data_IF_170185609651
#
_entry.id   IF_170185609651
#
_cell.length_a   1.000
_cell.length_b   1.000
_cell.length_c   1.000
_cell.angle_alpha   90.00
_cell.angle_beta   90.00
_cell.angle_gamma   90.00
#
_symmetry.space_group_name_H-M   'P 1'
#
loop_
_entity.id
_entity.type
_entity.pdbx_description
1 polymer ?
#
# COMPACT_ATOMS: atom_id res chain seq x y z
N UNK A 1 -4.94 6.81 3.70
CA UNK A 1 -4.33 7.78 3.12
C UNK A 1 -2.07 7.28 3.36
N UNK A 2 -1.87 7.55 4.59
CA UNK A 2 -0.71 7.54 4.65
C UNK A 2 -0.29 6.17 4.13
N UNK A 3 -0.82 4.92 4.38
CA UNK A 3 -0.74 3.75 3.61
C UNK A 3 -0.31 3.64 2.35
N UNK A 4 -1.24 4.03 1.71
CA UNK A 4 -0.78 4.40 -0.06
C UNK A 4 0.16 5.03 -0.12
N UNK A 5 0.53 5.90 0.61
CA UNK A 5 1.57 6.93 -0.16
C UNK A 5 3.05 5.79 0.73
N UNK A 6 2.99 5.35 1.71
CA UNK A 6 4.21 4.58 2.27
C UNK A 6 4.05 4.00 1.40
N UNK A 7 3.23 2.78 0.39
CA UNK A 7 3.20 1.94 0.26
C UNK A 7 4.08 2.27 -1.77
N UNK A 8 3.52 3.17 -2.28
CA UNK A 8 4.50 3.61 -3.13
C UNK A 8 5.41 3.96 -3.20
N UNK A 9 5.92 5.10 -1.87
CA UNK A 9 7.52 5.33 -1.52
C UNK A 9 8.06 4.11 -1.58
N UNK A 10 7.49 2.19 -1.25
CA UNK A 10 8.33 1.35 -1.10
C UNK A 10 8.19 0.96 -2.33
N UNK A 11 7.40 0.44 -3.07
CA UNK A 11 7.32 0.01 -4.54
C UNK A 11 7.86 1.08 -5.07
N UNK A 12 7.69 2.17 -5.17
CA UNK A 12 8.73 3.10 -6.33
C UNK A 12 10.30 3.20 -5.77
N UNK A 13 10.63 2.85 -4.92
CA UNK A 13 11.92 2.88 -4.34
C UNK A 13 12.61 1.66 -5.00
N UNK A 14 11.74 0.42 -5.16
CA UNK A 14 12.11 -0.99 -5.66
C UNK A 14 12.25 -0.76 -7.08
N UNK A 15 11.12 0.17 -7.95
CA UNK A 15 10.96 0.41 -9.19
C UNK A 15 12.76 1.07 -9.74
N UNK A 16 12.90 2.15 -8.61
CA UNK A 16 14.08 2.99 -8.80
C UNK A 16 15.16 2.30 -8.60
N UNK A 17 15.73 1.54 -8.23
CA UNK A 17 16.32 0.33 -7.68
C UNK A 17 17.20 -0.85 -9.09
N UNK A 18 15.93 -1.13 -9.53
CA UNK A 18 15.98 -1.75 -11.10
C UNK A 18 15.84 -0.70 -12.07
N UNK A 19 16.03 0.34 -11.94
CA UNK A 19 15.83 1.10 -13.44
C UNK A 19 17.03 1.08 -14.31
N UNK A 20 17.82 0.18 -14.57
CA UNK A 20 18.88 -0.22 -15.10
C UNK A 20 18.83 -1.41 -15.99
N UNK A 21 17.79 -2.44 -15.11
CA UNK A 21 17.84 -3.85 -15.59
C UNK A 21 15.72 -4.00 -16.16
N UNK A 22 15.98 -4.50 -17.16
CA UNK A 22 14.81 -5.03 -18.01
C UNK A 22 14.66 -6.76 -17.45
N UNK A 23 13.42 -6.51 -16.76
CA UNK A 23 12.71 -7.95 -16.88
C UNK A 23 11.09 -8.14 -16.28
N UNK A 24 10.91 -8.84 -16.62
CA UNK A 24 9.29 -9.44 -16.22
C UNK A 24 9.09 -9.34 -14.63
N UNK A 25 9.99 -9.77 -14.20
CA UNK A 25 9.94 -9.99 -12.70
C UNK A 25 10.00 -8.32 -12.11
N UNK A 26 10.40 -7.50 -12.62
CA UNK A 26 10.63 -6.39 -11.67
C UNK A 26 8.74 -5.78 -11.68
N UNK A 27 7.91 -5.81 -12.12
CA UNK A 27 6.60 -5.18 -11.90
C UNK A 27 6.25 -6.02 -10.81
N UNK A 28 5.94 -7.27 -10.91
CA UNK A 28 5.79 -8.21 -9.92
C UNK A 28 6.34 -7.73 -8.56
N UNK A 29 7.79 -7.53 -8.74
CA UNK A 29 8.39 -6.96 -7.48
C UNK A 29 7.86 -5.57 -6.54
N UNK A 30 7.74 -4.91 -7.81
CA UNK A 30 7.18 -3.66 -7.06
C UNK A 30 5.66 -3.83 -6.52
N UNK A 31 5.02 -4.48 -7.19
CA UNK A 31 4.03 -4.52 -6.58
C UNK A 31 3.96 -5.27 -4.88
N UNK A 32 4.61 -6.34 -5.15
CA UNK A 32 4.77 -7.13 -3.86
C UNK A 32 5.60 -6.27 -2.68
N UNK A 33 6.32 -5.49 -3.10
CA UNK A 33 7.36 -4.90 -2.17
C UNK A 33 5.88 -3.39 -1.52
N UNK A 34 4.86 -2.72 -2.71
CA UNK A 34 4.49 -1.86 -1.81
C UNK A 34 2.98 -2.35 -1.02
N UNK A 35 2.88 -3.26 -1.17
CA UNK A 35 2.00 -4.15 -1.04
C UNK A 35 2.08 -4.75 0.94
N UNK A 36 3.74 -5.34 0.68
CA UNK A 36 4.58 -5.39 1.74
C UNK A 36 4.79 -3.95 2.89
N UNK A 37 5.15 -2.73 2.23
CA UNK A 37 5.55 -1.21 2.82
C UNK A 37 4.09 -0.83 3.36
N UNK A 38 2.97 -0.94 2.83
CA UNK A 38 1.53 -0.58 3.47
C UNK A 38 1.07 -1.37 4.30
N UNK A 39 1.40 -2.95 4.81
CA UNK A 39 0.96 -3.48 5.13
C UNK A 39 1.94 -2.99 7.04
N UNK A 40 3.32 -2.88 6.93
CA UNK A 40 4.03 -2.74 7.57
C UNK A 40 3.98 -1.49 8.02
N UNK A 41 3.33 -0.16 7.69
CA UNK A 41 2.69 1.13 8.02
C UNK A 41 1.74 0.67 8.95
N UNK A 42 0.58 0.20 7.99
CA UNK A 42 -0.57 -0.28 8.92
C UNK A 42 -0.52 -1.14 10.26
N UNK A 43 0.63 -1.43 10.73
CA UNK A 43 0.87 -2.05 11.82
C UNK A 43 1.16 -1.18 13.07
N UNK A 44 2.08 0.19 12.70
CA UNK A 44 2.24 1.40 13.42
C UNK A 44 0.89 1.46 13.94
N UNK A 45 -0.72 2.14 13.54
CA UNK A 45 -1.43 2.17 14.47
C UNK A 45 -2.54 1.15 14.51
N UNK A 46 -2.13 0.05 14.27
CA UNK A 46 -2.65 -1.43 14.49
C UNK A 46 -2.02 -1.49 16.05
N UNK A 47 -0.47 -1.56 16.00
CA UNK A 47 0.08 -1.68 17.79
C UNK A 47 -0.71 -1.06 19.24
N UNK A 48 -0.44 0.31 18.49
CA UNK A 48 -0.75 1.56 19.27
C UNK A 48 -2.16 1.15 19.58
N UNK A 49 -3.27 1.12 19.05
CA UNK A 49 -4.85 0.52 19.54
C UNK A 49 -4.53 -0.52 20.13
N UNK A 50 -4.00 -1.60 19.68
CA UNK A 50 -4.07 -2.69 20.63
C UNK A 50 -3.54 -2.95 21.68
N UNK A 51 -2.53 -2.34 21.52
CA UNK A 51 -1.38 -2.44 23.35
C UNK A 51 -1.31 -1.07 23.50
N UNK A 52 -1.62 0.46 23.37
CA UNK A 52 -1.64 1.13 24.00
C UNK A 52 -3.15 2.04 24.57
N UNK A 53 -4.15 1.06 23.41
CA UNK A 53 -5.29 1.54 22.94
C UNK A 53 -5.41 3.34 22.70
N UNK A 54 -4.94 3.64 22.00
CA UNK A 54 -5.24 5.08 21.74
C UNK A 54 -5.81 5.11 20.43
N UNK A 55 -6.16 6.16 19.78
CA UNK A 55 -7.36 6.29 18.92
C UNK A 55 -6.64 6.21 17.54
N UNK A 56 -6.60 5.52 17.09
CA UNK A 56 -6.80 4.95 15.50
C UNK A 56 -6.46 5.95 14.48
N UNK A 57 -7.56 6.81 14.60
CA UNK A 57 -7.88 7.98 13.50
C UNK A 57 -7.01 8.90 13.61
N UNK A 58 -6.62 9.51 15.04
CA UNK A 58 -6.01 10.34 15.05
C UNK A 58 -4.14 10.12 14.99
N UNK A 59 -4.13 8.71 15.33
CA UNK A 59 -2.78 8.20 14.89
C UNK A 59 -2.65 8.18 13.20
N UNK A 60 -3.49 7.37 12.66
CA UNK A 60 -3.61 7.22 10.85
C UNK A 60 -3.41 8.93 10.76
N UNK A 61 -4.04 9.66 10.93
CA UNK A 61 -3.66 11.26 10.51
C UNK A 61 -2.24 12.03 10.45
N UNK A 62 -1.36 11.60 11.91
CA UNK A 62 -0.66 12.00 11.96
C UNK A 62 0.42 11.31 11.31
N UNK A 63 0.20 10.00 10.99
CA UNK A 63 0.68 9.37 10.08
C UNK A 63 0.77 9.61 8.49
N UNK A 64 0.11 10.10 8.01
CA UNK A 64 -0.36 10.89 7.23
C UNK A 64 0.86 11.96 6.13
N UNK A 65 0.87 12.67 7.05
CA UNK A 65 2.04 13.85 7.19
C UNK A 65 3.18 13.31 7.26
N UNK A 66 3.33 12.27 8.21
CA UNK A 66 4.79 11.69 8.40
C UNK A 66 5.28 11.04 6.76
N UNK A 67 4.30 10.58 6.35
CA UNK A 67 4.61 9.51 4.69
C UNK A 67 4.82 10.99 3.86
N UNK A 68 4.04 12.17 4.07
CA UNK A 68 4.27 12.87 3.00
C UNK A 68 5.55 13.40 3.12
N UNK A 69 5.96 13.70 4.27
CA UNK A 69 7.08 14.38 4.51
C UNK A 69 8.48 14.00 4.14
N UNK A 70 8.03 12.51 4.30
CA UNK A 70 9.18 10.97 3.79
C UNK A 70 8.99 11.06 2.80
N UNK A 71 7.93 11.87 1.93
CA UNK A 71 8.06 10.89 0.32
C UNK A 71 8.62 12.59 0.01
N UNK A 72 8.53 13.80 -0.09
CA UNK A 72 9.04 15.24 0.12
C UNK A 72 10.76 15.11 0.42
N UNK A 73 10.68 14.64 1.66
CA UNK A 73 12.31 14.12 2.01
C UNK A 73 12.76 13.25 0.37
N UNK A 74 12.43 12.51 0.50
CA UNK A 74 12.68 11.04 -1.15
C UNK A 74 13.36 11.74 -2.49
N UNK A 75 12.03 12.49 -2.66
CA UNK A 75 11.59 12.72 -4.05
C UNK A 75 12.83 13.85 -4.13
N UNK A 76 13.31 15.35 -3.50
CA UNK A 76 13.78 16.35 -3.33
C UNK A 76 15.17 16.19 -3.31
N UNK A 77 15.43 14.96 -2.15
CA UNK A 77 16.61 15.08 -1.92
C UNK A 77 17.37 13.64 -2.85
N UNK A 78 17.39 11.98 -2.37
CA UNK A 78 18.30 11.43 -2.78
C UNK A 78 17.74 10.96 -3.95
N UNK A 79 16.30 10.79 -4.43
CA UNK A 79 16.03 10.02 -5.63
C UNK A 79 15.44 11.18 -6.52
N UNK A 80 15.73 12.70 -6.67
CA UNK A 80 15.23 13.86 -7.69
C UNK A 80 16.00 13.36 -9.17
N UNK A 81 15.53 13.82 -9.87
CA UNK A 81 15.65 13.67 -11.44
C UNK A 81 17.10 14.81 -11.45
N UNK A 82 18.28 14.33 -11.99
CA UNK A 82 19.18 14.95 -12.25
C UNK A 82 18.73 15.97 -13.57
N UNK A 83 18.07 15.42 -13.97
CA UNK A 83 17.57 16.12 -15.69
C UNK A 83 16.40 16.75 -15.76
N UNK A 84 15.46 16.86 -14.10
CA UNK A 84 14.17 17.58 -14.15
C UNK A 84 14.50 18.86 -14.30
N UNK A 85 14.72 19.88 -14.18
CA UNK A 85 15.11 21.29 -13.98
C UNK A 85 14.76 21.69 -12.29
N UNK A 86 15.23 20.73 -11.45
CA UNK A 86 15.20 21.44 -9.88
C UNK A 86 13.06 20.90 -10.06
N UNK A 87 12.59 20.01 -10.82
CA UNK A 87 11.02 19.95 -10.34
C UNK A 87 11.27 18.98 -9.72
N UNK A 88 10.43 18.87 -8.36
CA UNK A 88 10.27 17.57 -6.98
C UNK A 88 9.40 16.16 -7.65
N UNK A 89 10.55 15.76 -8.45
CA UNK A 89 9.73 14.03 -8.94
C UNK A 89 11.19 13.22 -9.20
N UNK A 90 10.70 12.46 -9.16
CA UNK A 90 11.99 11.23 -9.64
C UNK A 90 12.21 10.72 -11.10
N UNK A 91 13.04 10.07 -10.96
CA UNK A 91 13.26 9.45 -12.77
C UNK A 91 12.00 9.18 -13.05
N UNK A 92 11.82 8.99 -14.70
CA UNK A 92 10.74 7.96 -15.08
C UNK A 92 10.77 6.72 -14.54
N UNK A 93 9.92 6.05 -14.21
CA UNK A 93 10.57 4.48 -13.93
C UNK A 93 10.58 3.70 -15.58
N UNK A 94 11.23 2.16 -15.49
CA UNK A 94 11.44 1.72 -16.93
C UNK A 94 10.25 1.00 -16.93
N UNK A 95 10.33 1.39 -18.87
CA UNK A 95 8.75 0.38 -19.22
C UNK A 95 8.52 -0.89 -18.61
N UNK A 96 9.38 -2.01 -18.04
CA UNK A 96 9.76 -3.07 -17.42
C UNK A 96 8.77 -2.73 -15.91
N UNK A 97 8.94 -1.40 -15.23
CA UNK A 97 8.19 -1.05 -13.87
C UNK A 97 6.73 -1.07 -14.07
N UNK A 98 6.61 -0.21 -15.37
CA UNK A 98 5.37 0.30 -15.65
C UNK A 98 3.75 -0.75 -15.93
N UNK A 99 2.69 -0.41 -15.79
CA UNK A 99 1.64 -1.03 -16.36
C UNK A 99 1.37 -1.12 -17.22
N UNK A 100 1.23 -2.12 -18.32
CA UNK A 100 0.51 -1.42 -19.65
C UNK A 100 -0.52 -1.38 -19.51
N UNK A 101 -1.23 -0.10 -20.86
CA UNK A 101 -1.98 0.70 -20.51
C UNK A 101 -2.80 -0.03 -21.05
N UNK A 102 -4.50 -0.50 -21.57
CA UNK A 102 -5.10 -1.71 -22.31
C UNK A 102 -5.86 -0.66 -23.25
N UNK A 103 -5.59 0.64 -23.46
CA UNK A 103 -6.31 1.43 -24.26
C UNK A 103 -5.87 2.90 -24.31
N UNK A 104 -5.24 3.20 -25.89
CA UNK A 104 -4.42 4.18 -26.33
C UNK A 104 -5.45 5.33 -26.12
N UNK A 105 -5.38 6.64 -25.32
CA UNK A 105 -5.92 7.55 -25.31
C UNK A 105 -6.58 7.49 -23.69
N UNK A 106 -7.06 6.45 -23.11
CA UNK A 106 -7.60 6.47 -21.87
C UNK A 106 -6.85 6.15 -21.21
N UNK A 107 -6.48 6.55 -19.56
CA UNK A 107 -5.89 6.27 -18.06
C UNK A 107 -6.24 5.04 -17.55
N UNK A 108 -6.97 3.95 -18.31
CA UNK A 108 -6.64 2.86 -17.79
C UNK A 108 -5.98 1.46 -18.21
N UNK A 109 -5.36 1.11 -17.16
CA UNK A 109 -4.17 0.14 -16.95
C UNK A 109 -4.34 -1.18 -16.28
N UNK A 110 -3.37 -1.91 -16.61
CA UNK A 110 -3.65 -3.22 -16.18
C UNK A 110 -3.78 -3.36 -14.48
N UNK A 111 -3.81 -2.25 -13.72
CA UNK A 111 -3.76 -1.97 -12.17
C UNK A 111 -5.34 -2.42 -12.20
N UNK A 112 -6.28 -2.26 -12.99
CA UNK A 112 -7.54 -2.99 -12.89
C UNK A 112 -7.90 -4.87 -12.77
N UNK A 113 -6.93 -4.81 -13.18
CA UNK A 113 -7.00 -6.95 -13.14
C UNK A 113 -6.46 -7.11 -11.26
N UNK A 114 -5.28 -6.03 -10.72
CA UNK A 114 -5.18 -6.09 -9.48
C UNK A 114 -5.84 -5.61 -8.51
N UNK A 115 -6.87 -4.45 -9.04
CA UNK A 115 -7.87 -4.63 -8.33
C UNK A 115 -9.00 -5.20 -7.72
N UNK A 116 -9.69 -5.68 -9.31
CA UNK A 116 -10.52 -7.10 -8.93
C UNK A 116 -9.80 -8.09 -8.56
N UNK A 117 -9.03 -8.93 -8.36
CA UNK A 117 -8.09 -10.01 -8.09
C UNK A 117 -7.72 -8.84 -6.26
N UNK A 118 -7.27 -8.35 -5.99
CA UNK A 118 -7.46 -7.78 -4.51
C UNK A 118 -9.39 -7.91 -4.23
N UNK A 119 -10.40 -7.49 -4.61
CA UNK A 119 -11.64 -7.61 -4.34
C UNK A 119 -12.63 -8.75 -4.07
N UNK A 120 -11.86 -9.38 -5.17
CA UNK A 120 -12.39 -11.50 -5.28
C UNK A 120 -11.72 -11.97 -3.95
N UNK A 121 -9.98 -11.80 -3.41
CA UNK A 121 -9.31 -12.16 -2.54
C UNK A 121 -9.87 -11.77 -1.30
N UNK A 122 -10.53 -10.56 -0.79
CA UNK A 122 -10.92 -9.88 0.04
C UNK A 122 -12.49 -10.53 0.15
N UNK A 123 -12.98 -10.51 -0.43
CA UNK A 123 -14.45 -11.13 -0.80
C UNK A 123 -14.25 -12.68 -0.50
N UNK A 124 -13.73 -13.50 -0.89
CA UNK A 124 -12.98 -14.96 -0.30
C UNK A 124 -12.60 -15.29 1.29
N UNK A 125 -11.59 -14.51 1.70
CA UNK A 125 -11.50 -14.23 2.89
C UNK A 125 -12.22 -13.86 3.83
N UNK A 126 -12.62 -12.79 3.52
CA UNK A 126 -14.16 -12.75 4.72
C UNK A 126 -15.23 -13.49 4.88
N UNK A 127 -15.53 -14.52 3.60
CA UNK A 127 -16.85 -15.08 3.42
C UNK A 127 -16.32 -16.62 3.34
N UNK A 128 -15.30 -17.22 3.00
CA UNK A 128 -15.08 -18.29 2.64
C UNK A 128 -14.08 -18.95 3.87
N UNK A 129 -13.59 -18.43 4.76
CA UNK A 129 -12.47 -18.60 5.27
C UNK A 129 -12.38 -18.53 6.94
N UNK A 130 -12.18 -19.47 8.07
CA UNK A 130 -12.30 -19.09 9.48
C UNK A 130 -11.70 -18.05 9.94
N UNK A 131 -10.91 -17.20 9.02
CA UNK A 131 -10.24 -15.79 9.58
C UNK A 131 -11.56 -14.94 9.38
N UNK A 132 -12.51 -14.79 8.26
CA UNK A 132 -13.21 -13.88 7.98
C UNK A 132 -14.34 -13.66 9.09
N UNK A 133 -14.62 -15.72 9.40
CA UNK A 133 -15.55 -15.38 10.12
C UNK A 133 -15.25 -14.97 11.59
N UNK A 134 -13.72 -15.31 12.01
CA UNK A 134 -13.19 -14.44 13.39
C UNK A 134 -13.92 -13.20 13.04
N UNK A 135 -13.21 -12.42 12.54
CA UNK A 135 -13.18 -11.25 12.19
C UNK A 135 -14.75 -10.49 12.28
N UNK A 136 -15.75 -10.85 11.34
CA UNK A 136 -17.38 -10.84 11.70
C UNK A 136 -17.50 -11.33 12.92
N UNK A 137 -17.26 -11.83 13.95
CA UNK A 137 -17.66 -12.16 15.19
C UNK A 137 -17.22 -11.24 16.03
N UNK A 138 -15.94 -10.90 15.89
CA UNK A 138 -15.10 -9.80 16.64
C UNK A 138 -15.31 -8.69 16.16
N UNK A 139 -16.03 -8.25 15.20
CA UNK A 139 -17.00 -7.03 15.11
C UNK A 139 -18.25 -6.64 15.66
N UNK A 140 -18.80 -7.90 15.79
CA UNK A 140 -20.04 -7.67 16.44
C UNK A 140 -20.34 -7.49 17.70
N UNK A 141 -19.31 -8.41 18.47
CA UNK A 141 -19.00 -8.42 20.17
C UNK A 141 -17.89 -8.83 20.01
N UNK A 142 -17.32 -8.10 20.73
CA UNK A 142 -15.79 -8.11 21.28
C UNK A 142 -15.40 -9.43 22.59
N UNK A 143 -16.97 -9.10 23.82
CA UNK A 143 -17.13 -10.32 24.73
C UNK A 143 -17.74 -11.26 24.36
N UNK A 144 -18.64 -11.50 23.08
CA UNK A 144 -18.95 -13.31 22.52
C UNK A 144 -17.54 -13.89 21.73
N UNK A 145 -16.60 -13.06 21.10
CA UNK A 145 -15.71 -13.43 20.48
C UNK A 145 -14.47 -14.00 21.53
N UNK A 146 -14.55 -13.53 22.73
CA UNK A 146 -13.60 -13.89 23.72
C UNK A 146 -13.99 -15.27 24.43
N UNK A 147 -15.36 -15.34 24.52
CA UNK A 147 -15.77 -16.44 25.12
C UNK A 147 -15.97 -17.48 23.78
N UNK A 148 -15.24 -17.43 22.82
CA UNK A 148 -15.37 -18.41 21.85
C UNK A 148 -13.58 -18.70 21.66
N UNK A 149 -13.31 -18.07 22.73
CA UNK A 149 -11.74 -18.63 22.68
C UNK A 149 -10.85 -17.63 21.32
N UNK A 150 -11.26 -16.98 20.99
CA UNK A 150 -10.76 -15.76 19.72
C UNK A 150 -10.04 -14.26 20.57
N UNK A 151 -8.55 -14.41 19.95
CA UNK A 151 -7.39 -13.51 20.02
C UNK A 151 -8.08 -11.56 19.26
N UNK A 152 -9.00 -11.27 20.25
CA UNK A 152 -9.33 -10.00 19.58
C UNK A 152 -8.00 -8.88 19.14
N UNK A 153 -7.17 -8.97 19.97
CA UNK A 153 -6.13 -7.86 19.44
C UNK A 153 -5.40 -8.80 18.30
N UNK A 154 -5.32 -10.11 18.12
CA UNK A 154 -4.91 -10.38 16.80
C UNK A 154 -5.64 -9.93 15.21
N UNK A 155 -7.41 -9.76 16.08
CA UNK A 155 -7.63 -9.91 15.05
C UNK A 155 -7.73 -8.61 14.24
N UNK A 156 -7.94 -7.67 15.36
CA UNK A 156 -7.34 -6.20 14.84
C UNK A 156 -6.13 -5.91 14.30
N UNK A 157 -5.25 -6.63 14.49
CA UNK A 157 -3.59 -6.74 13.87
C UNK A 157 -3.82 -7.19 12.09
N UNK A 158 -4.45 -8.20 12.35
CA UNK A 158 -4.44 -8.92 11.12
C UNK A 158 -5.71 -8.23 10.10
N UNK A 159 -6.29 -7.51 10.73
CA UNK A 159 -7.25 -6.69 9.33
C UNK A 159 -6.68 -5.11 9.11
N UNK A 160 -5.67 -4.60 10.09
CA UNK A 160 -5.16 -3.70 9.83
C UNK A 160 -3.92 -3.95 8.79
N UNK A 161 -3.21 -5.11 8.59
CA UNK A 161 -2.47 -5.60 7.76
C UNK A 161 -3.13 -6.14 6.17
N UNK A 162 -4.21 -6.94 6.32
CA UNK A 162 -4.72 -6.65 5.21
C UNK A 162 -5.12 -5.32 4.54
N UNK A 163 -5.48 -4.49 5.27
CA UNK A 163 -5.97 -3.37 4.78
C UNK A 163 -5.26 -2.45 4.41
N UNK A 164 -3.52 -2.60 5.08
CA UNK A 164 -2.38 -1.79 4.69
C UNK A 164 -2.12 -2.22 3.22
N UNK A 165 -2.07 -3.52 3.33
CA UNK A 165 -1.51 -4.23 2.05
C UNK A 165 -2.67 -3.99 1.02
N UNK A 166 -3.47 -3.79 0.43
CA UNK A 166 -4.65 -3.13 -0.42
C UNK A 166 -4.13 -1.69 -0.43
N UNK A 167 -4.03 -1.07 0.55
CA UNK A 167 -3.26 0.16 0.13
C UNK A 167 -2.37 0.61 -0.60
N UNK A 168 -1.63 -0.29 0.05
CA UNK A 168 0.30 -0.01 -0.42
C UNK A 168 -0.06 -0.74 -2.09
N UNK A 169 -1.07 -1.99 -2.50
CA UNK A 169 -1.43 -1.88 -4.23
C UNK A 169 -2.09 -1.06 -4.47
N UNK A 170 -2.77 -0.34 -4.31
CA UNK A 170 -3.39 1.37 -4.64
C UNK A 170 -2.23 2.19 -4.59
N UNK A 171 -1.13 2.17 -3.89
CA UNK A 171 -0.52 3.34 -3.95
C UNK A 171 0.28 3.05 -5.12
N UNK A 172 1.23 1.30 -5.62
CA UNK A 172 1.78 1.34 -6.35
C UNK A 172 1.20 1.23 -8.01
N UNK A 173 -0.10 0.68 -7.88
CA UNK A 173 -1.14 0.82 -9.02
C UNK A 173 -0.86 2.36 -9.92
N UNK A 174 -1.26 3.50 -8.64
CA UNK A 174 -0.86 4.71 -9.23
C UNK A 174 0.19 5.45 -9.80
N UNK A 175 1.40 5.17 -9.06
CA UNK A 175 2.58 5.45 -9.76
C UNK A 175 3.49 4.56 -10.71
N UNK A 176 2.97 3.24 -10.74
CA UNK A 176 3.23 2.36 -12.01
C UNK A 176 2.71 2.07 -12.65
N UNK A 177 1.08 2.76 -13.08
CA UNK A 177 -0.04 2.86 -13.86
C UNK A 177 0.39 4.33 -14.94
N UNK A 178 -0.31 5.22 -14.41
CA UNK A 178 -0.60 6.20 -14.93
C UNK A 178 0.13 7.58 -15.09
N UNK A 179 1.20 7.77 -13.69
CA UNK A 179 2.01 8.51 -13.60
C UNK A 179 3.19 8.01 -13.86
N UNK A 180 3.96 7.22 -14.06
CA UNK A 180 5.23 6.38 -14.08
C UNK A 180 6.34 6.82 -13.40
N UNK A 181 6.08 8.00 -12.38
CA UNK A 181 7.29 8.07 -11.30
C UNK A 181 6.57 8.80 -10.06
N UNK A 182 7.08 8.96 -8.95
CA UNK A 182 7.30 9.37 -7.68
C UNK A 182 7.00 10.75 -7.76
N UNK A 183 6.14 11.99 -7.18
CA UNK A 183 5.76 13.20 -7.31
C UNK A 183 5.61 13.50 -6.06
N UNK A 184 5.61 15.02 -5.73
CA UNK A 184 4.49 15.58 -4.48
C UNK A 184 3.07 15.11 -3.89
N UNK A 185 2.75 14.69 -5.26
CA UNK A 185 1.23 15.25 -5.25
C UNK A 185 0.24 13.52 -4.98
N UNK A 186 1.06 12.75 -4.53
CA UNK A 186 0.38 11.42 -4.52
C UNK A 186 -0.16 11.38 -2.80
#
# INVERSE_FOLDING_TARGET
EGQLTFGAIVGGGVALLFYNQEGFYILPLVILAGAIGGMFFALIPAILKTYFNTNEILVSLMLVYVSKLLLDYLVVGPWSNPEGFNFPETRQFSDSSRMPLLFEGLRIHAGIFLALAAVMLSWFILYKTYLGFQIKVSGLSLKTAKYAGFKGKTMILVVFMISGACAGLAGVGEISGPIGQLHRMI
#
